data_IF_559090564367
#
_entry.id   IF_559090564367
#
_cell.length_a   1.000
_cell.length_b   1.000
_cell.length_c   1.000
_cell.angle_alpha   90.00
_cell.angle_beta   90.00
_cell.angle_gamma   90.00
#
_symmetry.space_group_name_H-M   'P 1'
#
loop_
_entity.id
_entity.type
_entity.pdbx_description
1 polymer ?
#
# COMPACT_ATOMS: atom_id res chain seq x y z
N UNK A 1 -10.20 18.07 0.50
CA UNK A 1 -9.22 16.44 -0.32
C UNK A 1 -8.90 18.40 -1.18
N UNK A 2 -7.47 17.73 -1.73
CA UNK A 2 -6.93 18.05 -2.43
C UNK A 2 -5.27 17.44 -3.32
N UNK A 3 -5.29 17.32 -4.41
CA UNK A 3 -4.59 16.34 -5.15
C UNK A 3 -2.96 16.94 -4.91
N UNK A 4 -2.24 15.79 -4.76
CA UNK A 4 -0.47 15.77 -4.01
C UNK A 4 -0.32 16.50 -4.88
N UNK A 5 0.95 17.27 -4.21
CA UNK A 5 1.94 18.15 -4.50
C UNK A 5 3.24 17.52 -4.23
N UNK A 6 4.55 17.60 -5.04
CA UNK A 6 5.74 17.29 -4.27
C UNK A 6 5.92 18.18 -3.00
N UNK A 7 5.56 19.40 -2.85
CA UNK A 7 6.06 19.81 -1.56
C UNK A 7 5.17 19.53 -0.08
N UNK A 8 3.87 18.15 -0.29
CA UNK A 8 3.14 17.86 0.56
C UNK A 8 4.18 16.35 1.05
N UNK A 9 4.73 15.92 0.20
CA UNK A 9 5.72 14.72 1.03
C UNK A 9 5.94 14.67 1.81
N UNK A 10 7.02 16.25 2.55
CA UNK A 10 7.57 15.49 4.28
C UNK A 10 6.16 15.82 5.22
N UNK A 11 5.58 16.56 4.57
CA UNK A 11 4.19 16.72 5.36
C UNK A 11 3.53 15.01 5.61
N UNK A 12 3.71 14.33 4.44
CA UNK A 12 2.79 12.75 4.39
C UNK A 12 3.45 12.01 5.26
N UNK A 13 4.75 11.96 4.82
CA UNK A 13 5.72 11.18 5.84
C UNK A 13 5.63 11.23 6.96
N UNK A 14 5.62 12.44 7.78
CA UNK A 14 6.21 13.17 9.16
C UNK A 14 4.70 12.22 9.78
N UNK A 15 3.22 13.04 8.90
CA UNK A 15 1.82 12.61 9.24
C UNK A 15 1.75 11.25 9.96
N UNK A 16 2.14 10.25 9.14
CA UNK A 16 2.13 9.20 8.83
C UNK A 16 2.76 8.49 9.91
N UNK A 17 4.26 8.90 10.11
CA UNK A 17 5.37 8.30 11.48
C UNK A 17 4.71 8.90 12.30
N UNK A 18 4.08 10.01 12.55
CA UNK A 18 3.19 10.42 13.48
C UNK A 18 1.38 9.70 13.98
N UNK A 19 1.42 9.36 13.15
CA UNK A 19 -0.18 8.22 13.33
C UNK A 19 0.37 6.82 13.75
N UNK A 20 1.24 6.11 12.79
CA UNK A 20 2.15 5.16 13.63
C UNK A 20 2.81 5.10 14.95
N UNK A 21 3.26 5.61 15.64
CA UNK A 21 3.72 6.06 16.63
C UNK A 21 2.66 6.38 18.31
N UNK A 22 1.52 6.89 17.11
CA UNK A 22 0.19 7.29 18.79
C UNK A 22 -0.81 5.34 18.27
N UNK A 23 -1.00 5.06 17.52
CA UNK A 23 -1.54 4.12 17.26
C UNK A 23 -1.27 2.86 16.70
N UNK A 24 0.42 2.39 16.69
CA UNK A 24 0.75 1.71 16.56
C UNK A 24 1.01 1.20 14.78
N UNK A 25 1.16 0.28 14.27
CA UNK A 25 1.95 -0.58 12.61
C UNK A 25 0.37 -0.42 12.44
N UNK A 26 -0.53 -1.43 12.32
CA UNK A 26 -1.92 -1.91 11.88
C UNK A 26 -2.44 -1.24 11.33
N UNK A 27 -2.90 -1.37 9.84
CA UNK A 27 -3.08 -0.52 9.43
C UNK A 27 -2.27 0.69 8.77
N UNK A 28 -1.42 0.85 9.09
CA UNK A 28 -0.09 1.73 8.74
C UNK A 28 0.57 0.74 7.79
N UNK A 29 1.49 1.76 6.51
CA UNK A 29 2.68 1.52 6.12
C UNK A 29 3.82 2.10 6.67
N UNK A 30 4.98 1.12 6.24
CA UNK A 30 6.34 2.60 6.42
C UNK A 30 6.59 3.51 5.64
N UNK A 31 6.79 4.64 6.12
CA UNK A 31 6.95 6.19 5.85
C UNK A 31 7.62 6.39 4.80
N UNK A 32 8.93 5.65 4.72
CA UNK A 32 9.60 5.26 3.32
C UNK A 32 8.86 4.91 2.46
N UNK A 33 7.95 4.11 2.81
CA UNK A 33 7.15 3.90 1.67
C UNK A 33 5.88 4.66 0.24
N UNK A 34 5.91 6.25 0.94
CA UNK A 34 5.07 6.85 0.29
C UNK A 34 5.92 7.60 -0.62
N UNK A 35 7.12 7.82 -0.57
CA UNK A 35 8.14 8.19 -1.63
C UNK A 35 8.00 7.16 -3.43
N UNK A 36 8.10 6.19 -2.24
CA UNK A 36 8.57 4.90 -3.52
C UNK A 36 6.96 4.75 -4.12
N UNK A 37 5.87 4.77 -3.50
CA UNK A 37 4.79 4.38 -3.81
C UNK A 37 4.48 5.59 -4.87
N UNK A 38 4.86 6.84 -4.38
CA UNK A 38 4.50 8.06 -5.36
C UNK A 38 5.46 8.16 -6.62
N UNK A 39 6.72 7.51 -6.61
CA UNK A 39 7.85 7.70 -7.76
C UNK A 39 8.13 6.97 -8.76
N UNK A 40 8.28 5.54 -8.03
CA UNK A 40 8.46 4.48 -8.45
C UNK A 40 7.27 3.72 -9.06
N UNK A 41 6.62 3.37 -7.59
CA UNK A 41 4.80 3.11 -7.81
C UNK A 41 3.43 3.39 -9.11
N UNK A 42 3.74 5.00 -9.46
CA UNK A 42 3.26 5.67 -10.57
C UNK A 42 4.06 6.18 -11.57
N UNK A 43 5.31 5.55 -12.12
CA UNK A 43 6.06 6.03 -12.86
C UNK A 43 5.22 5.22 -14.12
N UNK A 44 4.52 6.11 -14.89
CA UNK A 44 3.99 6.07 -16.38
C UNK A 44 2.96 7.10 -16.83
N UNK A 45 2.15 6.50 -17.34
CA UNK A 45 1.61 7.64 -18.34
C UNK A 45 0.05 8.60 -17.48
N UNK A 46 0.07 8.08 -16.30
CA UNK A 46 -1.17 8.83 -15.53
C UNK A 46 -0.46 9.76 -14.31
N UNK A 47 -1.24 10.93 -14.74
CA UNK A 47 -0.30 12.59 -13.68
C UNK A 47 -0.41 11.80 -12.30
N UNK A 48 0.72 11.70 -11.51
CA UNK A 48 0.42 11.46 -9.78
C UNK A 48 -0.51 12.23 -9.00
N UNK A 49 -0.36 13.61 -9.53
CA UNK A 49 -1.67 14.52 -8.94
C UNK A 49 -3.32 13.67 -8.78
N UNK A 50 -3.59 13.04 -10.22
CA UNK A 50 -4.59 12.69 -10.46
C UNK A 50 -4.85 11.08 -9.51
N UNK A 51 -4.27 10.49 -8.96
CA UNK A 51 -3.74 8.77 -8.34
C UNK A 51 -3.66 9.44 -6.77
N UNK A 52 -2.99 10.30 -6.28
CA UNK A 52 -3.08 10.65 -4.61
C UNK A 52 -4.05 11.92 -4.47
N UNK A 53 -4.43 11.76 -3.59
CA UNK A 53 -5.74 12.33 -3.23
C UNK A 53 -5.27 13.03 -1.23
N UNK A 54 -5.63 14.07 -1.23
CA UNK A 54 -5.34 14.39 0.32
C UNK A 54 -6.81 14.84 0.90
N UNK A 55 -6.76 14.79 2.76
CA UNK A 55 -7.63 15.18 2.86
C UNK A 55 -7.51 15.98 3.87
N UNK A 56 -7.42 17.39 4.49
CA UNK A 56 -7.30 18.17 5.60
C UNK A 56 -8.42 19.06 6.23
N UNK A 57 -8.04 18.96 7.59
CA UNK A 57 -8.68 19.75 8.68
C UNK A 57 -8.16 20.85 9.45
N UNK A 58 -8.20 22.06 9.27
CA UNK A 58 -7.49 23.09 9.94
C UNK A 58 -5.78 23.04 9.80
N UNK A 59 -4.98 22.51 8.32
CA UNK A 59 -3.98 22.67 7.97
C UNK A 59 -3.30 21.26 8.69
N UNK A 60 -4.07 20.37 9.28
CA UNK A 60 -3.87 18.91 9.22
C UNK A 60 -4.24 17.88 8.25
N UNK A 61 -3.22 17.22 8.40
CA UNK A 61 -3.62 16.08 6.74
C UNK A 61 -4.11 14.94 8.18
N UNK A 62 -5.52 14.57 7.34
CA UNK A 62 -6.31 13.45 8.06
C UNK A 62 -6.55 12.51 7.13
N UNK A 63 -6.21 12.50 6.17
CA UNK A 63 -6.70 11.05 5.21
C UNK A 63 -6.08 11.37 3.57
N UNK A 64 -5.25 10.75 3.50
CA UNK A 64 -4.77 10.48 1.92
C UNK A 64 -4.77 9.35 1.36
N UNK A 65 -5.14 8.82 -0.11
CA UNK A 65 -5.34 7.64 -0.80
C UNK A 65 -4.23 7.86 -1.83
N UNK A 66 -3.84 6.53 -2.26
CA UNK A 66 -3.07 6.14 -3.48
C UNK A 66 -4.15 4.84 -4.35
N UNK A 67 -4.69 5.50 -5.58
CA UNK A 67 -5.98 5.09 -6.40
C UNK A 67 -4.95 4.32 -7.83
N UNK A 68 -5.62 3.05 -7.85
CA UNK A 68 -5.37 2.46 -9.66
C UNK A 68 -3.32 1.95 -9.54
N UNK A 69 -3.02 1.61 -8.39
CA UNK A 69 -2.27 0.94 -7.76
C UNK A 69 -1.97 -0.47 -8.66
N UNK A 70 -1.33 -1.38 -9.28
CA UNK A 70 -0.79 -2.28 -9.93
C UNK A 70 -2.30 -2.73 -10.58
N UNK A 71 -2.42 -1.30 -11.49
CA UNK A 71 -3.62 -1.57 -12.93
C UNK A 71 -4.92 -1.85 -12.14
N UNK A 72 -5.46 -1.92 -10.82
CA UNK A 72 -6.47 -2.42 -10.36
C UNK A 72 -6.68 -2.55 -8.52
N UNK A 73 -5.60 -2.05 -7.99
CA UNK A 73 -5.85 -1.52 -6.55
C UNK A 73 -5.82 -0.36 -5.94
N UNK A 74 -5.95 0.13 -4.57
CA UNK A 74 -5.78 1.00 -3.76
C UNK A 74 -5.30 1.24 -2.66
N UNK A 75 -4.82 1.85 -1.72
CA UNK A 75 -4.48 2.43 -0.42
C UNK A 75 -5.52 3.35 -0.02
N UNK A 76 -5.88 3.64 1.31
CA UNK A 76 -6.30 4.33 1.94
C UNK A 76 -5.67 4.50 3.23
N UNK A 77 -5.29 5.38 3.53
CA UNK A 77 -4.75 6.03 5.20
C UNK A 77 -5.74 7.24 5.88
N UNK A 78 -6.01 6.62 7.00
CA UNK A 78 -6.59 7.73 7.71
C UNK A 78 -6.22 7.87 9.08
N UNK A 79 -5.82 9.39 9.43
CA UNK A 79 -5.82 9.56 11.01
C UNK A 79 -6.34 8.75 12.45
N UNK A 80 -5.50 8.15 13.45
CA UNK A 80 -6.20 6.92 13.97
C UNK A 80 -7.44 7.55 14.71
N UNK A 81 -7.84 8.87 14.46
CA UNK A 81 -9.18 9.12 15.36
C UNK A 81 -10.32 9.07 14.34
N UNK A 82 -10.19 9.30 13.26
CA UNK A 82 -11.20 9.03 12.02
C UNK A 82 -11.11 7.89 11.55
N UNK A 83 -10.62 6.45 12.00
CA UNK A 83 -11.03 5.00 11.96
C UNK A 83 -11.83 4.66 12.05
N UNK A 84 -12.51 3.78 11.02
CA UNK A 84 -14.17 3.43 11.36
C UNK A 84 -15.15 4.66 11.19
N UNK A 85 -14.71 5.58 10.68
CA UNK A 85 -15.60 6.67 10.74
C UNK A 85 -16.17 6.99 9.45
N UNK A 86 -17.45 8.20 8.83
CA UNK A 86 -17.54 8.17 7.72
C UNK A 86 -16.46 9.07 7.07
N UNK A 87 -15.72 9.68 7.58
CA UNK A 87 -14.16 10.72 6.64
C UNK A 87 -13.70 9.13 6.52
N UNK A 88 -13.45 7.85 6.59
CA UNK A 88 -12.84 7.01 6.15
C UNK A 88 -13.60 6.28 5.56
N UNK A 89 -14.82 5.79 5.69
CA UNK A 89 -16.05 5.57 4.59
C UNK A 89 -15.60 6.55 3.32
N UNK A 90 -15.48 7.76 3.19
CA UNK A 90 -15.87 8.72 2.50
C UNK A 90 -14.25 8.16 1.18
N UNK A 91 -12.94 8.42 2.21
CA UNK A 91 -11.57 8.20 1.75
C UNK A 91 -11.36 6.92 0.80
N UNK A 92 -12.52 5.96 1.25
CA UNK A 92 -12.37 4.19 0.51
C UNK A 92 -13.28 4.52 -0.78
N UNK A 93 -14.26 5.23 -0.79
CA UNK A 93 -15.04 5.39 -1.80
C UNK A 93 -14.72 5.80 -2.88
N UNK A 94 -13.60 7.44 -2.53
CA UNK A 94 -13.13 8.34 -3.40
C UNK A 94 -11.94 7.20 -4.23
N UNK A 95 -10.62 6.60 -3.29
CA UNK A 95 -9.86 6.15 -3.97
C UNK A 95 -10.81 4.60 -4.88
N UNK A 96 -11.13 3.90 -4.02
CA UNK A 96 -12.52 3.01 -5.82
C UNK A 96 -12.61 3.67 -6.49
N UNK A 97 -13.19 4.33 -6.33
CA UNK A 97 -14.18 5.71 -7.49
C UNK A 97 -13.40 5.92 -8.61
N UNK A 98 -11.75 6.21 -8.14
CA UNK A 98 -10.58 6.59 -8.96
C UNK A 98 -10.08 5.60 -9.42
N UNK A 99 -9.76 4.20 -8.68
CA UNK A 99 -9.35 3.23 -9.36
C UNK A 99 -9.99 3.01 -10.23
N UNK A 100 -11.39 2.37 -10.48
CA UNK A 100 -12.71 2.10 -11.53
C UNK A 100 -12.12 2.77 -12.63
N UNK A 101 -12.40 3.98 -12.14
CA UNK A 101 -12.37 5.22 -13.71
C UNK A 101 -11.32 4.93 -14.63
N UNK A 102 -10.34 4.75 -13.51
CA UNK A 102 -8.54 4.27 -14.31
C UNK A 102 -8.69 2.87 -15.17
N UNK A 103 -9.06 1.61 -14.07
CA UNK A 103 -9.46 0.63 -15.44
C UNK A 103 -10.01 1.05 -16.39
N UNK A 104 -10.97 1.53 -16.59
CA UNK A 104 -11.97 1.61 -17.45
C UNK A 104 -11.45 2.68 -18.75
N UNK A 105 -10.68 3.45 -18.49
CA UNK A 105 -9.82 4.56 -19.57
C UNK A 105 -8.79 3.65 -19.62
N UNK A 106 -8.27 2.84 -18.96
CA UNK A 106 -6.80 2.05 -19.55
C UNK A 106 -7.43 1.12 -20.22
N UNK A 107 -8.31 0.36 -20.30
CA UNK A 107 -8.57 -0.99 -20.13
C UNK A 107 -7.86 -1.73 -19.93
N UNK A 108 -7.72 -2.09 -18.57
CA UNK A 108 -6.67 -2.37 -17.54
C UNK A 108 -6.92 -3.72 -17.25
N UNK A 109 -8.69 -4.01 -17.05
CA UNK A 109 -9.17 -5.28 -17.24
C UNK A 109 -8.82 -6.47 -18.15
N UNK A 110 -9.12 -5.36 -19.81
CA UNK A 110 -8.54 -6.32 -20.55
C UNK A 110 -7.33 -6.68 -21.28
N UNK A 111 -6.01 -5.88 -20.62
CA UNK A 111 -5.15 -6.13 -20.66
C UNK A 111 -4.64 -7.05 -19.51
N UNK A 112 -4.57 -7.22 -18.10
CA UNK A 112 -4.65 -8.23 -16.96
C UNK A 112 -5.14 -9.43 -17.17
N UNK A 113 -6.96 -9.10 -17.96
CA UNK A 113 -7.85 -10.47 -16.97
C UNK A 113 -8.50 -10.01 -16.28
N UNK A 114 -7.38 -9.40 -15.02
CA UNK A 114 -8.38 -9.14 -14.07
C UNK A 114 -9.39 -8.02 -13.80
N UNK A 115 -10.97 -8.07 -13.70
CA UNK A 115 -11.78 -7.37 -13.41
C UNK A 115 -11.96 -6.44 -12.25
N UNK A 116 -11.30 -7.43 -11.12
CA UNK A 116 -12.36 -6.63 -9.77
C UNK A 116 -11.14 -5.23 -8.96
N UNK A 117 -11.87 -4.43 -8.15
CA UNK A 117 -10.66 -3.63 -7.49
C UNK A 117 -10.22 -4.14 -5.86
N UNK A 118 -9.36 -4.05 -5.91
CA UNK A 118 -8.74 -5.23 -4.97
C UNK A 118 -8.01 -3.66 -3.70
N UNK A 119 -8.02 -3.98 -2.37
CA UNK A 119 -7.43 -2.97 -1.66
C UNK A 119 -6.51 -4.49 -0.25
N UNK A 120 -5.50 -4.05 0.23
CA UNK A 120 -4.85 -4.54 1.40
C UNK A 120 -5.75 -4.13 2.73
N UNK A 121 -6.19 -5.20 3.47
CA UNK A 121 -6.35 -4.68 4.66
C UNK A 121 -5.61 -5.51 5.68
N UNK A 122 -4.98 -4.58 6.74
CA UNK A 122 -4.83 -5.39 7.72
C UNK A 122 -5.25 -6.54 9.08
N UNK A 123 -5.43 -7.54 8.85
CA UNK A 123 -5.73 -8.71 9.57
C UNK A 123 -6.82 -8.09 11.42
N UNK A 124 -5.90 -7.44 11.73
CA UNK A 124 -5.82 -6.62 13.14
C UNK A 124 -6.90 -5.28 13.01
N UNK A 125 -7.37 -5.09 11.52
CA UNK A 125 -7.59 -3.52 11.22
C UNK A 125 -9.34 -3.96 11.38
N UNK A 126 -9.75 -4.19 11.93
CA UNK A 126 -11.56 -5.14 12.06
C UNK A 126 -12.48 -3.45 11.64
N UNK A 127 -12.06 -2.47 12.14
CA UNK A 127 -12.92 -0.95 11.53
C UNK A 127 -12.63 -1.36 9.97
N UNK A 128 -11.36 -1.04 9.39
CA UNK A 128 -11.31 -1.23 7.92
C UNK A 128 -12.12 -2.07 7.30
N UNK A 129 -12.08 -3.40 7.86
CA UNK A 129 -12.46 -4.49 7.48
C UNK A 129 -14.57 -4.73 7.23
N UNK A 130 -14.89 -3.85 7.89
CA UNK A 130 -16.30 -3.33 8.45
C UNK A 130 -16.78 -2.65 6.93
N UNK A 131 -16.22 -1.35 7.50
CA UNK A 131 -16.26 -0.51 6.37
C UNK A 131 -16.10 -0.83 4.86
N UNK A 132 -15.19 -1.90 4.34
CA UNK A 132 -14.99 -2.60 3.21
C UNK A 132 -16.15 -3.84 2.69
N UNK A 133 -16.53 -4.37 3.42
CA UNK A 133 -17.71 -5.21 3.80
C UNK A 133 -19.07 -4.36 3.45
N UNK A 134 -18.90 -3.07 4.09
CA UNK A 134 -20.02 -2.04 3.56
C UNK A 134 -20.47 -1.85 2.35
N UNK A 135 -19.04 -1.59 2.00
CA UNK A 135 -18.70 -1.31 0.55
C UNK A 135 -18.87 -2.69 -0.46
N UNK A 136 -19.25 -3.59 -0.14
CA UNK A 136 -19.69 -4.54 -0.88
C UNK A 136 -18.17 -6.15 -1.07
N UNK A 137 -16.99 -5.39 -0.91
CA UNK A 137 -16.17 -5.76 -0.68
C UNK A 137 -15.59 -6.89 0.10
N UNK A 138 -15.30 -8.16 -0.58
CA UNK A 138 -15.25 -9.75 0.00
C UNK A 138 -13.72 -10.03 0.55
N UNK A 139 -13.37 -10.25 0.83
CA UNK A 139 -12.00 -11.20 1.62
C UNK A 139 -11.82 -12.45 0.26
N UNK A 140 -11.22 -11.92 -0.53
CA UNK A 140 -10.17 -12.70 -1.51
C UNK A 140 -9.15 -13.72 -1.27
N UNK A 141 -8.07 -13.12 -0.83
CA UNK A 141 -7.02 -14.11 -0.40
C UNK A 141 -6.09 -13.08 0.78
N UNK A 142 -5.64 -13.94 2.24
CA UNK A 142 -3.88 -13.37 2.28
C UNK A 142 -2.66 -13.51 1.49
N UNK A 143 -2.59 -12.00 1.43
CA UNK A 143 -1.38 -11.61 0.68
C UNK A 143 -0.33 -12.00 1.23
N UNK A 144 0.45 -11.38 2.82
CA UNK A 144 1.66 -11.69 3.23
C UNK A 144 1.30 -11.93 4.62
N UNK A 145 2.30 -12.88 5.12
CA UNK A 145 1.90 -13.29 6.77
C UNK A 145 3.68 -12.79 7.39
N UNK A 146 3.53 -11.74 7.89
CA UNK A 146 4.96 -10.94 8.79
C UNK A 146 5.16 -11.75 9.61
N UNK A 147 6.48 -12.32 9.37
CA UNK A 147 6.67 -13.08 10.75
C UNK A 147 8.00 -12.04 11.52
N UNK A 148 7.92 -11.74 12.96
CA UNK A 148 9.18 -11.38 13.36
C UNK A 148 10.19 -11.60 14.30
N UNK A 149 11.45 -11.69 14.40
CA UNK A 149 11.97 -12.13 14.98
C UNK A 149 13.46 -11.18 15.85
N UNK A 150 13.08 -10.97 17.06
CA UNK A 150 14.50 -10.08 17.62
C UNK A 150 15.75 -11.09 16.97
N UNK A 151 16.75 -10.12 16.28
CA UNK A 151 18.10 -9.75 16.59
C UNK A 151 19.31 -9.48 17.36
N UNK A 152 18.97 -9.32 18.65
CA UNK A 152 19.52 -9.16 19.89
C UNK A 152 20.13 -10.53 20.37
N UNK A 153 19.91 -11.76 19.49
CA UNK A 153 20.63 -12.89 19.65
C UNK A 153 21.08 -13.31 18.10
N UNK A 154 22.31 -14.43 18.50
CA UNK A 154 23.09 -14.71 16.93
C UNK A 154 21.31 -15.78 16.13
N UNK A 155 21.40 -15.32 14.73
CA UNK A 155 20.96 -16.76 14.33
C UNK A 155 21.34 -17.33 14.21
N UNK A 156 20.71 -18.91 14.46
CA UNK A 156 21.41 -20.15 14.33
C UNK A 156 22.19 -20.66 12.90
N UNK A 157 23.24 -20.82 12.62
CA UNK A 157 24.10 -20.92 11.47
C UNK A 157 23.35 -22.35 11.06
N UNK A 158 22.91 -21.53 9.19
CA UNK A 158 22.04 -23.03 8.96
C UNK A 158 22.38 -24.26 8.28
N UNK A 159 22.03 -25.35 8.35
CA UNK A 159 22.17 -26.67 8.44
C UNK A 159 21.88 -27.10 7.08
N UNK A 160 22.91 -27.13 5.76
CA UNK A 160 22.64 -27.58 4.54
C UNK A 160 22.47 -28.58 4.18
N UNK A 161 21.61 -29.21 3.36
CA UNK A 161 21.65 -30.48 2.56
C UNK A 161 22.16 -30.95 1.97
N UNK A 162 22.95 -32.32 2.37
CA UNK A 162 24.34 -32.81 1.64
C UNK A 162 24.01 -32.35 -0.16
N UNK A 163 25.17 -31.64 -0.50
CA UNK A 163 25.00 -31.49 -2.14
C UNK A 163 24.77 -29.98 -2.10
N UNK A 164 24.20 -29.50 -1.35
CA UNK A 164 24.40 -27.75 -1.54
C UNK A 164 25.20 -27.08 -1.02
N UNK A 165 25.22 -25.58 -1.81
CA UNK A 165 25.91 -24.84 -0.64
C UNK A 165 25.34 -23.96 -1.42
N UNK A 166 25.68 -22.30 -0.44
CA UNK A 166 24.61 -21.12 -0.26
C UNK A 166 26.49 -20.41 -0.58
N UNK A 167 26.00 -18.92 -1.45
CA UNK A 167 27.23 -18.26 -1.46
C UNK A 167 26.37 -16.79 -2.03
N UNK A 168 27.29 -15.77 -1.66
CA UNK A 168 26.61 -14.39 -2.62
C UNK A 168 26.57 -14.53 -3.95
N UNK A 169 25.67 -14.19 -4.67
CA UNK A 169 25.00 -13.67 -5.61
C UNK A 169 26.21 -12.63 -6.24
N UNK A 170 26.68 -12.86 -7.54
CA UNK A 170 27.56 -12.01 -8.40
C UNK A 170 26.66 -11.57 -9.62
N UNK A 171 27.34 -10.45 -10.69
CA UNK A 171 27.15 -10.16 -11.56
C UNK A 171 26.81 -11.49 -12.62
N UNK A 172 27.70 -12.04 -12.36
CA UNK A 172 28.00 -13.57 -13.33
C UNK A 172 26.68 -14.44 -13.18
N UNK A 173 26.06 -14.30 -12.42
CA UNK A 173 24.59 -14.97 -11.87
C UNK A 173 23.45 -14.47 -12.72
N UNK A 174 23.60 -13.21 -12.88
CA UNK A 174 22.01 -12.09 -13.33
C UNK A 174 21.32 -13.29 -14.66
N UNK A 175 21.90 -14.01 -15.74
CA UNK A 175 21.00 -14.52 -16.37
C UNK A 175 20.45 -16.20 -15.85
N UNK A 176 20.79 -16.56 -15.25
CA UNK A 176 20.64 -18.05 -14.35
C UNK A 176 19.64 -17.15 -13.55
N UNK A 177 19.24 -15.80 -12.45
CA UNK A 177 18.61 -15.32 -11.62
C UNK A 177 17.48 -14.95 -12.30
N UNK A 178 17.70 -14.88 -13.44
CA UNK A 178 16.36 -14.58 -14.42
C UNK A 178 15.75 -15.02 -15.36
N UNK A 179 16.21 -16.60 -15.29
CA UNK A 179 15.40 -17.76 -15.88
C UNK A 179 14.20 -17.97 -15.12
N UNK A 180 13.22 -17.45 -15.41
CA UNK A 180 12.04 -17.41 -14.99
C UNK A 180 11.21 -18.75 -15.80
#
# INVERSE_FOLDING_TARGET
MHSYRDDDLPRLQDTLARWIQRAGTCGYYHPGNIAHRIYEGFSGRIPRHDLVHLWEEADEIIGFTYSFVFDAAFFAFVAPHHRGSAVELELLRTAMSTTERYMAETKADEQTGFSPVITDVYNCDQARIDLLTQLGFEHYRTWDWITERSLAEPVPEPVLPAGFTVRTATPDDAEQLAAI
#
